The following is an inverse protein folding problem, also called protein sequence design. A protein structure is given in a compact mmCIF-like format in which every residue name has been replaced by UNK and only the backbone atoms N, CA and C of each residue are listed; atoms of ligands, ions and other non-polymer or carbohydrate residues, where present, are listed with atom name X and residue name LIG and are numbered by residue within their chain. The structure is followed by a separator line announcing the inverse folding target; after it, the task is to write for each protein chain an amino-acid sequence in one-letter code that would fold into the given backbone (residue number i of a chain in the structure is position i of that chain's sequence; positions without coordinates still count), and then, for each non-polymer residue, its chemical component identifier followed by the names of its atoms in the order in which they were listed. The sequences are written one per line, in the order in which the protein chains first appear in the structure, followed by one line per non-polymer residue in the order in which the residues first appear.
data_IF_479242609451
#
_entry.id   IF_479242609451
#
_cell.length_a   1.000
_cell.length_b   1.000
_cell.length_c   1.000
_cell.angle_alpha   90.00
_cell.angle_beta   90.00
_cell.angle_gamma   90.00
#
_symmetry.space_group_name_H-M   'P 1'
#
loop_
_entity.id
_entity.type
_entity.pdbx_description
1 polymer ?
#
# COMPACT_ATOMS: atom_id res chain seq x y z
N UNK A 1 -15.81 -7.87 23.46
CA UNK A 1 -15.62 -8.27 22.04
C UNK A 1 -15.22 -7.38 21.32
N UNK A 2 -13.82 -7.35 21.09
CA UNK A 2 -12.88 -6.53 19.87
C UNK A 2 -11.66 -6.62 20.44
N UNK A 3 -11.27 -7.71 19.81
CA UNK A 3 -9.36 -7.98 20.21
C UNK A 3 -8.68 -7.71 18.94
N UNK A 4 -8.85 -7.31 17.75
CA UNK A 4 -8.40 -8.03 16.51
C UNK A 4 -8.14 -5.90 15.90
N UNK A 5 -7.06 -5.94 15.85
CA UNK A 5 -6.61 -4.41 15.51
C UNK A 5 -6.39 -4.34 14.49
N UNK A 6 -6.83 -3.29 13.30
CA UNK A 6 -6.71 -3.24 12.24
C UNK A 6 -5.36 -3.04 11.94
N UNK A 7 -4.97 -3.68 11.08
CA UNK A 7 -3.26 -3.62 10.20
C UNK A 7 -3.09 -1.93 9.72
N UNK A 8 -2.23 -1.47 10.49
CA UNK A 8 -1.35 0.21 10.26
C UNK A 8 -0.49 0.11 9.76
N UNK A 9 0.29 0.77 9.29
CA UNK A 9 1.44 1.57 8.62
C UNK A 9 1.34 2.70 8.87
N UNK A 10 2.14 3.68 9.35
CA UNK A 10 2.66 4.84 9.58
C UNK A 10 1.45 5.67 9.87
N UNK A 11 1.11 5.26 10.58
CA UNK A 11 -0.57 5.61 11.74
C UNK A 11 -1.49 5.39 10.98
N UNK A 12 -1.51 5.24 9.26
CA UNK A 12 -2.99 4.80 8.44
C UNK A 12 -3.51 3.25 8.58
N UNK A 13 -4.49 3.15 8.89
CA UNK A 13 -5.40 1.89 8.41
C UNK A 13 -5.47 1.67 7.07
N UNK A 14 -4.66 0.50 6.99
CA UNK A 14 -4.27 -0.36 5.56
C UNK A 14 -6.14 -0.74 5.30
N UNK A 15 -6.19 -0.22 4.27
CA UNK A 15 -7.34 -1.22 2.98
C UNK A 15 -6.82 -2.21 2.69
N UNK A 16 -8.15 -2.89 2.48
CA UNK A 16 -7.73 -4.25 1.39
C UNK A 16 -6.67 -3.87 0.08
N UNK A 17 -6.77 -3.00 -0.28
CA UNK A 17 -6.05 -2.56 -2.28
C UNK A 17 -4.66 -2.37 -1.69
N UNK A 18 -4.14 -1.53 -0.22
CA UNK A 18 -3.19 -0.80 -0.02
C UNK A 18 -2.60 -2.04 0.79
N UNK A 19 -3.29 -3.12 1.39
CA UNK A 19 -1.96 -4.54 1.91
C UNK A 19 -1.71 -5.08 0.73
N UNK A 20 -2.87 -5.66 -0.46
CA UNK A 20 -2.47 -6.42 -1.81
C UNK A 20 -1.41 -6.13 -1.81
N UNK A 21 -1.11 -4.30 -2.46
CA UNK A 21 0.01 -3.81 -2.85
C UNK A 21 1.46 -3.77 -2.20
N UNK A 22 0.81 -4.40 -1.06
CA UNK A 22 2.42 -4.19 0.05
C UNK A 22 2.84 -5.87 -0.37
N UNK A 23 1.68 -6.75 -0.26
CA UNK A 23 2.29 -7.99 -0.52
C UNK A 23 2.64 -8.35 -1.75
N UNK A 24 2.56 -7.59 -2.73
CA UNK A 24 2.80 -7.76 -4.49
C UNK A 24 4.18 -7.27 -4.54
N UNK A 25 4.42 -6.25 -4.16
CA UNK A 25 5.64 -5.18 -3.71
C UNK A 25 6.95 -6.17 -3.06
N UNK A 26 6.53 -7.06 -1.92
CA UNK A 26 7.63 -7.82 -1.26
C UNK A 26 7.60 -8.87 -2.20
N UNK A 27 6.79 -9.74 -2.78
CA UNK A 27 6.98 -10.87 -3.00
C UNK A 27 7.75 -10.40 -4.54
N UNK A 28 7.57 -9.17 -5.28
CA UNK A 28 8.42 -9.04 -6.42
C UNK A 28 9.69 -8.44 -5.71
N UNK A 29 9.98 -8.09 -4.84
CA UNK A 29 12.01 -7.86 -4.18
C UNK A 29 12.37 -9.04 -3.65
N UNK A 30 11.67 -9.89 -3.44
CA UNK A 30 12.24 -11.37 -3.17
C UNK A 30 12.21 -12.12 -4.39
N UNK A 31 11.46 -12.22 -5.26
CA UNK A 31 11.74 -12.88 -6.82
C UNK A 31 12.51 -12.17 -7.63
N UNK A 32 13.11 -10.94 -7.67
CA UNK A 32 14.11 -10.08 -7.88
C UNK A 32 15.41 -10.49 -7.61
N UNK A 33 15.71 -11.47 -6.57
CA UNK A 33 16.55 -11.64 -5.48
C UNK A 33 17.03 -10.23 -4.59
N UNK A 34 16.09 -9.40 -4.38
CA UNK A 34 16.21 -8.25 -3.50
C UNK A 34 15.86 -8.61 -2.28
N UNK A 35 16.29 -7.33 -1.17
CA UNK A 35 15.59 -7.09 0.12
C UNK A 35 14.71 -6.54 0.26
N UNK A 36 13.27 -7.33 0.63
CA UNK A 36 11.84 -6.60 0.70
C UNK A 36 12.34 -5.46 1.86
N UNK A 37 11.88 -4.26 1.37
CA UNK A 37 12.04 -3.24 1.91
C UNK A 37 10.59 -2.20 2.11
N UNK A 38 10.42 -2.50 3.59
CA UNK A 38 8.97 -1.91 4.05
C UNK A 38 8.85 -0.32 3.67
N UNK A 39 9.90 0.34 3.87
CA UNK A 39 9.71 1.79 3.32
C UNK A 39 9.22 2.26 1.68
N UNK A 40 10.55 1.46 1.02
CA UNK A 40 9.94 1.50 -0.37
C UNK A 40 8.59 0.77 -0.81
N UNK A 41 8.36 -0.33 -0.90
CA UNK A 41 7.12 -0.65 -0.91
C UNK A 41 5.85 0.16 -0.36
N UNK A 42 6.20 0.90 0.62
CA UNK A 42 5.01 1.74 1.88
C UNK A 42 4.93 3.39 0.52
N UNK A 43 6.17 3.74 0.31
CA UNK A 43 6.27 5.15 -0.96
C UNK A 43 5.34 4.37 -1.78
N UNK A 44 5.68 3.07 -2.79
CA UNK A 44 5.12 2.81 -3.55
C UNK A 44 3.38 3.16 -3.52
N UNK A 45 2.95 2.47 -2.84
CA UNK A 45 1.34 2.04 -2.18
C UNK A 45 0.73 3.77 -1.93
N UNK A 46 1.59 4.79 -1.25
CA UNK A 46 1.39 6.08 -1.08
C UNK A 46 1.08 7.04 -2.47
N UNK A 47 2.16 6.81 -3.57
CA UNK A 47 2.43 7.18 -4.84
C UNK A 47 0.78 6.46 -5.64
N UNK A 48 0.75 5.24 -5.35
CA UNK A 48 -0.25 4.52 -6.48
C UNK A 48 -1.93 5.12 -5.82
N UNK A 49 -1.86 5.33 -4.14
CA UNK A 49 -2.94 6.05 -3.79
C UNK A 49 -3.28 7.45 -3.94
N UNK A 50 -2.76 8.05 -4.06
CA UNK A 50 -2.45 9.77 -4.51
C UNK A 50 -2.85 9.68 -6.33
N UNK A 51 -2.04 9.01 -6.92
CA UNK A 51 -2.47 8.89 -8.52
C UNK A 51 -3.73 8.32 -8.34
N UNK A 52 -4.38 7.15 -7.88
CA UNK A 52 -6.05 6.64 -8.21
C UNK A 52 -6.98 8.20 -7.73
N UNK A 53 -6.42 8.93 -6.64
CA UNK A 53 -7.12 10.07 -6.01
C UNK A 53 -7.41 11.19 -6.84
N UNK A 54 -6.19 11.33 -7.57
CA UNK A 54 -5.89 12.63 -8.20
C UNK A 54 -6.93 12.13 -9.93
N UNK A 55 -6.62 11.10 -10.28
CA UNK A 55 -7.59 10.38 -11.07
C UNK A 55 -9.03 10.48 -11.37
N UNK A 56 -9.15 9.93 -9.71
CA UNK A 56 -10.68 10.19 -10.08
C UNK A 56 -11.38 11.51 -9.17
N UNK A 57 -10.10 12.56 -8.54
CA UNK A 57 -10.78 13.69 -8.53
C UNK A 57 -10.89 14.48 -10.06
N UNK A 58 -10.33 14.21 -11.13
CA UNK A 58 -10.50 14.42 -12.51
C UNK A 58 -11.91 13.61 -13.34
N UNK A 59 -11.97 12.93 -13.31
CA UNK A 59 -13.32 12.26 -13.59
C UNK A 59 -14.60 12.73 -13.16
N UNK A 60 -14.89 13.69 -12.00
CA UNK A 60 -15.43 14.03 -11.14
C UNK A 60 -15.76 15.67 -11.81
N UNK A 61 -14.64 16.15 -12.54
CA UNK A 61 -14.50 17.34 -13.12
C UNK A 61 -14.86 17.50 -14.84
#
# INVERSE_FOLDING_TARGET
MNRIKPKTMNNKILNGPMYAELVHAYIEAINEGAVPNIENAWSYVCKNECMKAMAEGMDIY
#
